data_IF_098467902821
#
_entry.id   IF_098467902821
#
_cell.length_a   1.000
_cell.length_b   1.000
_cell.length_c   1.000
_cell.angle_alpha   90.00
_cell.angle_beta   90.00
_cell.angle_gamma   90.00
#
_symmetry.space_group_name_H-M   'P 1'
#
loop_
_entity.id
_entity.type
_entity.pdbx_description
1 polymer ?
#
# COMPACT_ATOMS: atom_id res chain seq x y z
N UNK A 1 -2.88 -12.66 1.53
CA UNK A 1 -1.60 -11.89 0.68
C UNK A 1 -2.15 -10.79 0.27
N UNK A 2 -3.40 -10.54 -0.32
CA UNK A 2 -3.83 -8.93 -0.37
C UNK A 2 -3.70 -8.39 0.78
N UNK A 3 -3.93 -8.84 1.95
CA UNK A 3 -4.02 -8.08 3.43
C UNK A 3 -2.62 -8.06 3.66
N UNK A 4 -1.83 -8.70 3.46
CA UNK A 4 -0.22 -9.02 4.21
C UNK A 4 0.64 -7.77 3.04
N UNK A 5 0.28 -7.45 2.06
CA UNK A 5 0.50 -6.45 0.56
C UNK A 5 0.05 -5.23 1.44
N UNK A 6 -0.88 -4.78 1.68
CA UNK A 6 -1.76 -3.54 2.39
C UNK A 6 -1.24 -3.39 3.75
N UNK A 7 -0.68 -4.22 4.77
CA UNK A 7 -0.13 -4.27 5.63
C UNK A 7 1.55 -3.90 5.49
N UNK A 8 2.09 -4.42 4.64
CA UNK A 8 3.42 -3.58 4.01
C UNK A 8 3.49 -2.09 3.78
N UNK A 9 2.50 -1.88 2.88
CA UNK A 9 2.44 -0.50 2.60
C UNK A 9 1.96 0.78 3.86
N UNK A 10 0.77 0.23 4.06
CA UNK A 10 1.12 0.71 5.59
C UNK A 10 1.94 1.01 6.70
N UNK A 11 2.85 -0.27 6.71
CA UNK A 11 3.92 0.07 7.41
C UNK A 11 5.10 0.64 6.81
N UNK A 12 5.53 0.86 5.63
CA UNK A 12 6.84 1.37 5.17
C UNK A 12 6.28 2.80 5.40
N UNK A 13 5.52 3.90 5.68
CA UNK A 13 5.08 4.88 6.36
C UNK A 13 5.71 5.33 7.83
N UNK A 14 5.04 4.00 8.88
CA UNK A 14 5.66 4.31 10.06
C UNK A 14 7.08 4.08 10.35
N UNK A 15 7.57 2.88 9.54
CA UNK A 15 8.82 2.07 9.91
C UNK A 15 9.26 1.96 8.60
N UNK A 16 9.95 3.50 8.28
CA UNK A 16 10.61 4.06 6.39
C UNK A 16 11.56 3.28 6.61
N UNK A 17 12.34 2.24 7.54
CA UNK A 17 14.03 1.78 7.72
C UNK A 17 13.61 0.28 7.49
N UNK A 18 12.38 -0.31 7.93
CA UNK A 18 11.57 -1.53 7.72
C UNK A 18 12.29 -2.35 8.77
N UNK A 19 13.27 -1.73 10.04
CA UNK A 19 13.58 -2.51 11.04
C UNK A 19 12.60 -3.20 11.93
N UNK A 20 11.37 -2.64 12.29
CA UNK A 20 10.12 -3.08 12.60
C UNK A 20 10.38 -4.55 12.31
N UNK A 21 10.04 -5.80 13.37
CA UNK A 21 10.00 -7.48 13.63
C UNK A 21 8.48 -7.28 12.39
N UNK A 22 7.42 -6.96 12.73
CA UNK A 22 6.71 -7.04 11.68
C UNK A 22 6.35 -6.23 10.16
N UNK A 23 7.12 -5.45 9.96
CA UNK A 23 7.96 -5.19 8.47
C UNK A 23 8.18 -6.30 7.99
N UNK A 24 9.40 -6.60 8.83
CA UNK A 24 10.18 -8.00 8.23
C UNK A 24 9.67 -9.10 7.68
N UNK A 25 8.52 -9.67 8.54
CA UNK A 25 7.54 -10.17 8.46
C UNK A 25 6.79 -10.02 6.88
N UNK A 26 6.45 -9.27 6.88
CA UNK A 26 5.46 -8.46 5.67
C UNK A 26 6.45 -8.60 4.45
N UNK A 27 7.32 -8.03 4.60
CA UNK A 27 8.54 -7.95 3.21
C UNK A 27 9.13 -9.64 3.37
N UNK A 28 9.19 -10.13 3.56
CA UNK A 28 9.56 -11.72 3.79
C UNK A 28 8.35 -12.32 2.84
N UNK A 29 7.46 -12.40 3.77
CA UNK A 29 6.15 -13.00 2.83
C UNK A 29 5.55 -12.37 1.16
N UNK A 30 6.13 -10.84 1.07
CA UNK A 30 5.60 -10.42 -0.41
C UNK A 30 6.73 -10.46 -0.75
N UNK A 31 7.78 -10.20 -0.93
CA UNK A 31 9.14 -10.41 -1.60
C UNK A 31 9.14 -10.98 -2.45
N UNK A 32 8.60 -12.49 -2.73
CA UNK A 32 8.34 -13.21 -3.88
C UNK A 32 7.84 -12.89 -5.43
N UNK A 33 6.76 -11.85 -4.53
CA UNK A 33 5.69 -11.21 -5.92
C UNK A 33 5.91 -9.68 -6.00
N UNK A 34 6.33 -8.96 -4.90
CA UNK A 34 7.18 -7.76 -5.22
C UNK A 34 8.58 -7.30 -6.08
N UNK A 35 9.38 -8.24 -5.40
CA UNK A 35 10.64 -8.79 -6.56
C UNK A 35 10.62 -8.55 -7.46
N UNK A 36 9.81 -9.22 -9.18
CA UNK A 36 9.75 -9.50 -10.02
C UNK A 36 9.33 -8.02 -10.46
N UNK A 37 8.09 -6.94 -9.56
CA UNK A 37 7.97 -5.71 -10.03
C UNK A 37 8.54 -4.82 -9.50
N UNK A 38 9.30 -4.43 -8.49
CA UNK A 38 10.62 -3.90 -8.39
C UNK A 38 11.30 -3.90 -9.79
N UNK A 39 11.92 -4.54 -10.54
CA UNK A 39 12.62 -4.56 -11.85
C UNK A 39 12.17 -4.05 -12.23
N UNK A 40 10.71 -3.85 -12.85
CA UNK A 40 9.95 -3.01 -13.99
C UNK A 40 9.93 -1.31 -13.32
N UNK A 41 9.52 -1.30 -11.82
CA UNK A 41 9.16 0.21 -11.28
C UNK A 41 10.81 0.98 -11.47
N UNK A 42 10.50 2.17 -11.84
CA UNK A 42 11.50 3.04 -11.39
C UNK A 42 11.33 3.19 -9.61
N UNK A 43 12.73 3.37 -9.27
CA UNK A 43 12.95 3.41 -7.57
C UNK A 43 12.04 5.15 -7.36
N UNK A 44 10.91 5.14 -6.85
CA UNK A 44 10.48 6.45 -6.59
C UNK A 44 11.08 6.66 -5.41
N UNK A 45 11.76 7.53 -4.50
CA UNK A 45 12.63 8.26 -3.88
C UNK A 45 12.26 7.35 -2.47
N UNK A 46 11.97 8.66 -1.89
CA UNK A 46 12.05 8.46 -0.03
C UNK A 46 10.50 8.44 0.34
N UNK A 47 9.45 9.34 -0.62
CA UNK A 47 8.48 9.40 0.10
C UNK A 47 7.21 8.60 -0.92
N UNK A 48 6.77 7.71 -0.06
CA UNK A 48 5.32 6.74 -0.74
C UNK A 48 4.48 7.65 -0.27
N UNK A 49 3.42 8.02 -1.52
CA UNK A 49 2.81 9.43 -2.02
C UNK A 49 1.44 8.01 -2.66
N UNK A 50 1.65 6.54 -2.32
CA UNK A 50 0.41 5.44 -2.44
C UNK A 50 -0.69 5.92 -1.57
N UNK A 51 -0.14 6.01 -0.11
CA UNK A 51 -1.10 6.45 0.97
C UNK A 51 -2.59 7.20 0.82
N UNK A 52 -1.78 8.50 0.24
CA UNK A 52 -3.37 9.61 -0.13
C UNK A 52 -3.75 9.05 -1.22
N UNK A 53 -3.10 8.77 -2.50
CA UNK A 53 -4.28 8.08 -3.76
C UNK A 53 -4.92 7.09 -2.83
N UNK A 54 -4.52 6.36 -2.26
CA UNK A 54 -5.34 5.31 -1.58
C UNK A 54 -7.14 6.10 -0.93
N UNK A 55 -6.15 6.95 -0.09
CA UNK A 55 -7.37 7.76 1.10
C UNK A 55 -8.61 8.16 -0.44
N UNK A 56 -7.74 8.89 -1.04
CA UNK A 56 -8.82 9.99 -2.10
C UNK A 56 -9.59 8.69 -2.74
N UNK A 57 -9.23 7.64 -3.47
CA UNK A 57 -9.83 6.46 -4.16
C UNK A 57 -11.45 6.35 -2.93
N UNK A 58 -11.09 5.98 -1.59
CA UNK A 58 -11.82 5.48 -0.65
C UNK A 58 -12.97 6.79 -1.06
N UNK A 59 -12.82 7.82 -0.69
CA UNK A 59 -13.74 8.72 -0.74
C UNK A 59 -14.38 9.20 -1.87
N UNK A 60 -13.88 8.79 -2.84
CA UNK A 60 -14.36 9.11 -4.10
C UNK A 60 -15.60 7.90 -4.68
N UNK A 61 -15.17 7.15 -4.40
CA UNK A 61 -15.66 5.26 -4.24
C UNK A 61 -16.84 5.61 -3.50
N UNK A 62 -16.73 5.74 -2.05
CA UNK A 62 -17.61 6.14 -0.97
C UNK A 62 -18.80 6.95 -1.46
N UNK A 63 -18.50 8.02 -1.49
CA UNK A 63 -19.19 9.49 -2.46
C UNK A 63 -20.16 8.77 -3.55
N UNK A 64 -19.73 8.13 -4.72
CA UNK A 64 -20.17 7.39 -5.65
C UNK A 64 -21.06 6.28 -5.24
N UNK A 65 -21.12 5.47 -4.53
CA UNK A 65 -21.69 4.75 -3.84
C UNK A 65 -23.37 5.00 -2.92
N UNK A 66 -22.95 6.20 -2.16
CA UNK A 66 -23.80 7.16 -1.47
C UNK A 66 -24.60 7.53 -2.58
N UNK A 67 -24.52 8.05 -3.56
CA UNK A 67 -24.88 8.90 -4.53
C UNK A 67 -25.95 7.73 -5.50
N UNK A 68 -25.72 6.55 -5.58
CA UNK A 68 -26.04 5.59 -6.50
C UNK A 68 -27.08 5.19 -5.23
N UNK A 69 -26.74 5.35 -4.12
CA UNK A 69 -27.77 4.45 -3.10
C UNK A 69 -29.28 5.29 -2.84
N UNK A 70 -28.71 6.74 -3.15
CA UNK A 70 -30.04 7.66 -2.94
C UNK A 70 -30.59 7.72 -3.97
N UNK A 71 -30.59 7.60 -5.40
CA UNK A 71 -31.19 7.58 -6.50
C UNK A 71 -31.94 6.45 -6.64
#
# INVERSE_FOLDING_TARGET
MQFAIIGRAILSWFDRSGQNPISQVLIQLTEPIISPIRQIMPRTGMIDLSPMISIFAIIILRQILATAAAG
#
